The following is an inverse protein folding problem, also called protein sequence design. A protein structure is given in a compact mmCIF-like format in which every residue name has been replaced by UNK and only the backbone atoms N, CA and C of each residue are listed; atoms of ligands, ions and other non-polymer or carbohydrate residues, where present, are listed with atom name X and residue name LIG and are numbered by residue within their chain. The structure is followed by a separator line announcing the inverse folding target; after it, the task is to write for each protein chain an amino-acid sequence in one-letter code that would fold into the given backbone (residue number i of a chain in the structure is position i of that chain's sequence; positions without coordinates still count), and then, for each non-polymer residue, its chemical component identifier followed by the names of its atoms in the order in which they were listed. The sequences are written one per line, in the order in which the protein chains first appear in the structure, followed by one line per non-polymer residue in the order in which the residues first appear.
data_IF_815326561259
#
_entry.id   IF_815326561259
#
_cell.length_a   1.000
_cell.length_b   1.000
_cell.length_c   1.000
_cell.angle_alpha   90.00
_cell.angle_beta   90.00
_cell.angle_gamma   90.00
#
_symmetry.space_group_name_H-M   'P 1'
#
loop_
_entity.id
_entity.type
_entity.pdbx_description
1 polymer ?
#
# COMPACT_ATOMS: atom_id res chain seq x y z
N UNK A 1 -7.95 -14.47 -19.03
CA UNK A 1 -6.97 -13.83 -19.04
C UNK A 1 -7.51 -12.67 -17.81
N UNK A 2 -6.39 -11.86 -16.82
CA UNK A 2 -6.55 -11.07 -15.64
C UNK A 2 -5.64 -10.41 -15.95
N UNK A 3 -6.13 -8.98 -15.49
CA UNK A 3 -5.30 -7.19 -15.72
C UNK A 3 -5.21 -7.09 -14.37
N UNK A 4 -4.53 -6.40 -13.98
CA UNK A 4 -4.21 -5.28 -12.72
C UNK A 4 -4.63 -4.10 -13.13
N UNK A 5 -5.14 -3.16 -12.60
CA UNK A 5 -5.76 -1.83 -13.23
C UNK A 5 -5.22 -0.56 -11.62
N UNK A 6 -3.94 -0.41 -11.85
CA UNK A 6 -4.19 0.57 -10.42
C UNK A 6 -2.93 1.77 -10.84
N UNK A 7 -3.52 2.68 -10.17
CA UNK A 7 -2.62 3.98 -10.45
C UNK A 7 -0.92 3.80 -10.03
N UNK A 8 0.21 4.85 -10.34
CA UNK A 8 1.61 4.20 -10.25
C UNK A 8 2.17 3.22 -11.12
N UNK A 9 1.14 2.83 -12.18
CA UNK A 9 1.44 1.74 -13.21
C UNK A 9 1.50 2.21 -14.33
N UNK A 10 2.22 1.77 -15.44
CA UNK A 10 2.39 2.59 -16.79
C UNK A 10 0.90 2.18 -17.67
N UNK A 11 0.09 2.86 -18.31
CA UNK A 11 -1.03 3.01 -18.90
C UNK A 11 -1.29 1.80 -20.35
N UNK A 12 0.35 1.75 -20.67
CA UNK A 12 0.25 0.75 -22.10
C UNK A 12 -0.23 -0.77 -21.87
N UNK A 13 0.33 -1.20 -20.84
CA UNK A 13 -0.05 -2.82 -20.92
C UNK A 13 -1.80 -2.89 -20.04
N UNK A 14 -2.03 -1.77 -19.57
CA UNK A 14 -3.26 -1.83 -19.12
C UNK A 14 -4.33 -1.46 -20.39
N UNK A 15 -3.88 -0.48 -21.17
CA UNK A 15 -4.85 -0.31 -22.25
C UNK A 15 -5.10 -1.05 -23.07
N UNK A 16 -3.68 -2.35 -23.58
CA UNK A 16 -3.69 -2.95 -24.20
C UNK A 16 -4.61 -4.13 -23.89
N UNK A 17 -4.82 -4.48 -22.68
CA UNK A 17 -5.21 -5.50 -21.95
C UNK A 17 -7.21 -5.18 -22.65
N UNK A 18 -7.33 -4.21 -22.11
CA UNK A 18 -8.75 -4.19 -22.66
C UNK A 18 -8.85 -3.98 -24.21
N UNK A 19 -8.40 -3.77 -25.40
CA UNK A 19 -8.65 -3.71 -26.57
C UNK A 19 -8.04 -5.18 -27.15
N UNK A 20 -7.66 -6.16 -25.84
CA UNK A 20 -7.41 -7.07 -26.95
C UNK A 20 -8.53 -8.52 -26.24
N UNK A 21 -9.25 -7.76 -25.49
CA UNK A 21 -10.13 -8.71 -24.32
C UNK A 21 -9.83 -8.92 -23.14
N UNK A 22 -10.29 -8.73 -21.88
CA UNK A 22 -9.68 -9.45 -20.90
C UNK A 22 -11.27 -10.25 -19.82
N UNK A 23 -10.92 -11.40 -19.50
CA UNK A 23 -11.81 -12.17 -18.63
C UNK A 23 -12.38 -11.56 -17.05
N UNK A 24 -11.06 -11.11 -16.55
CA UNK A 24 -11.14 -10.44 -15.04
C UNK A 24 -10.64 -9.31 -14.64
N UNK A 25 -10.85 -8.25 -14.55
CA UNK A 25 -10.52 -6.81 -14.41
C UNK A 25 -9.92 -6.22 -12.81
N UNK A 26 -9.22 -6.76 -12.19
CA UNK A 26 -8.89 -6.14 -10.66
C UNK A 26 -8.46 -4.63 -10.78
N UNK A 27 -9.23 -3.76 -9.95
CA UNK A 27 -9.05 -2.61 -10.43
C UNK A 27 -8.86 -1.86 -8.99
N UNK A 28 -8.47 -0.35 -8.70
CA UNK A 28 -8.22 0.64 -8.14
C UNK A 28 -9.60 1.56 -8.81
N UNK A 29 -10.29 2.23 -7.85
CA UNK A 29 -11.50 2.83 -8.54
C UNK A 29 -10.89 3.99 -9.62
N UNK A 30 -9.80 5.01 -8.83
CA UNK A 30 -9.36 6.15 -9.53
C UNK A 30 -8.91 5.70 -11.30
N UNK A 31 -7.91 4.34 -11.07
CA UNK A 31 -7.32 4.80 -12.82
C UNK A 31 -8.36 3.71 -13.62
N UNK A 32 -9.41 2.99 -12.83
CA UNK A 32 -10.43 2.48 -14.08
C UNK A 32 -11.35 3.47 -14.75
N UNK A 33 -11.49 4.54 -13.12
CA UNK A 33 -12.37 5.97 -14.33
C UNK A 33 -11.75 6.62 -14.89
N UNK A 34 -10.14 6.92 -15.26
CA UNK A 34 -9.29 7.61 -15.94
C UNK A 34 -9.62 7.01 -17.02
N UNK A 35 -9.29 5.40 -17.11
CA UNK A 35 -9.32 4.77 -18.67
C UNK A 35 -10.49 4.61 -19.13
N UNK A 36 -12.25 5.14 -18.76
CA UNK A 36 -13.07 4.82 -19.00
C UNK A 36 -13.47 6.44 -19.46
N UNK A 37 -12.90 7.64 -18.98
CA UNK A 37 -12.90 8.64 -19.52
C UNK A 37 -12.46 8.92 -20.76
N UNK A 38 -11.04 8.06 -20.90
CA UNK A 38 -10.10 8.16 -21.83
C UNK A 38 -10.74 7.31 -23.29
N UNK A 39 -11.83 6.30 -23.04
CA UNK A 39 -11.98 5.19 -23.61
C UNK A 39 -11.72 4.41 -24.07
N UNK A 40 -10.50 4.21 -23.33
CA UNK A 40 -9.96 2.94 -23.19
C UNK A 40 -9.66 1.72 -22.67
N UNK A 41 -11.11 1.61 -21.73
CA UNK A 41 -11.57 0.54 -20.85
C UNK A 41 -13.61 0.43 -21.42
N UNK A 42 -13.46 -0.32 -22.14
CA UNK A 42 -14.82 -0.62 -22.02
C UNK A 42 -15.56 -2.00 -21.08
N UNK A 43 -17.06 -1.28 -19.98
CA UNK A 43 -16.92 -2.50 -19.15
C UNK A 43 -18.50 -2.91 -19.28
N UNK A 44 -19.25 -2.61 -20.77
CA UNK A 44 -20.72 -3.02 -21.45
C UNK A 44 -20.48 -4.51 -21.44
N UNK A 45 -19.94 -5.23 -21.10
CA UNK A 45 -19.60 -6.97 -21.42
C UNK A 45 -19.49 -7.01 -19.66
N UNK A 46 -19.41 -6.38 -18.75
CA UNK A 46 -19.16 -7.13 -17.48
C UNK A 46 -20.48 -7.56 -16.99
N UNK A 47 -20.32 -8.96 -16.69
CA UNK A 47 -21.38 -10.03 -16.47
C UNK A 47 -21.36 -9.83 -14.67
N UNK A 48 -20.07 -9.81 -13.88
CA UNK A 48 -20.22 -9.78 -12.02
C UNK A 48 -19.55 -8.63 -11.91
N UNK A 49 -19.89 -7.84 -11.06
CA UNK A 49 -18.84 -6.95 -10.29
C UNK A 49 -18.63 -7.57 -8.51
N UNK A 50 -17.45 -6.91 -8.66
CA UNK A 50 -17.26 -7.17 -6.90
C UNK A 50 -16.82 -6.15 -6.44
N UNK A 51 -17.10 -5.27 -5.79
CA UNK A 51 -16.67 -4.39 -4.32
C UNK A 51 -16.27 -4.91 -3.38
N UNK A 52 -14.54 -4.69 -2.90
CA UNK A 52 -14.49 -5.14 -1.79
C UNK A 52 -13.60 -4.18 -1.01
N UNK A 53 -13.96 -3.98 0.54
CA UNK A 53 -13.44 -2.86 1.70
C UNK A 53 -14.51 -1.99 1.04
N UNK A 54 -15.72 -1.58 1.05
CA UNK A 54 -16.63 -0.89 0.41
C UNK A 54 -16.85 0.40 1.43
N UNK A 55 -16.38 0.12 2.62
CA UNK A 55 -16.72 0.89 3.69
C UNK A 55 -15.02 1.92 3.89
N UNK A 56 -14.35 1.32 3.04
CA UNK A 56 -13.14 1.59 3.07
C UNK A 56 -12.66 2.41 2.13
N UNK A 57 -13.30 2.26 0.72
CA UNK A 57 -13.36 3.31 -0.57
C UNK A 57 -14.16 4.39 -0.25
N UNK A 58 -15.23 4.25 0.69
CA UNK A 58 -16.04 5.18 1.01
C UNK A 58 -15.40 6.40 2.25
N UNK A 59 -14.67 5.50 3.23
CA UNK A 59 -13.78 6.85 3.80
C UNK A 59 -12.69 7.23 2.68
N UNK A 60 -12.17 6.88 2.16
CA UNK A 60 -10.89 7.13 1.19
C UNK A 60 -11.58 8.33 -0.05
N UNK A 61 -12.86 8.69 0.19
CA UNK A 61 -13.83 9.49 -0.39
C UNK A 61 -13.95 8.82 -2.21
N UNK A 62 -13.72 7.19 -2.65
CA UNK A 62 -13.67 6.97 -3.72
C UNK A 62 -15.48 6.63 -4.42
N UNK A 63 -16.18 6.99 -3.42
CA UNK A 63 -18.05 6.68 -3.69
C UNK A 63 -18.38 7.33 -4.64
N UNK A 64 -17.58 8.05 -5.21
CA UNK A 64 -18.41 9.23 -6.93
C UNK A 64 -17.41 8.54 -7.63
N UNK A 65 -15.93 8.03 -7.70
CA UNK A 65 -15.74 7.05 -8.78
C UNK A 65 -16.23 5.48 -8.85
N UNK A 66 -16.37 4.74 -7.54
CA UNK A 66 -17.00 3.80 -7.97
C UNK A 66 -18.46 4.26 -8.26
N UNK A 67 -19.44 4.67 -8.44
CA UNK A 67 -20.71 5.39 -8.74
C UNK A 67 -20.48 5.60 -9.99
N UNK A 68 -19.25 6.43 -11.09
CA UNK A 68 -19.23 6.15 -12.42
C UNK A 68 -18.74 4.52 -12.60
N UNK A 69 -17.96 4.08 -12.06
CA UNK A 69 -18.00 2.87 -12.82
C UNK A 69 -19.14 1.68 -12.87
N UNK A 70 -20.20 1.91 -11.75
CA UNK A 70 -21.09 1.13 -11.65
C UNK A 70 -22.15 1.70 -12.48
N UNK A 71 -22.34 2.94 -13.19
CA UNK A 71 -22.87 3.43 -13.94
C UNK A 71 -22.70 2.92 -15.59
N UNK A 72 -21.27 2.38 -15.76
CA UNK A 72 -20.61 2.13 -17.06
C UNK A 72 -20.79 0.55 -17.49
N UNK A 73 -21.43 0.03 -16.16
CA UNK A 73 -21.76 -1.48 -16.03
C UNK A 73 -23.37 -2.01 -16.18
N UNK A 74 -23.27 -3.09 -16.94
CA UNK A 74 -25.04 -3.81 -17.25
C UNK A 74 -25.42 -3.86 -15.81
N UNK A 75 -27.19 -3.30 -15.63
CA UNK A 75 -27.85 -3.13 -14.46
C UNK A 75 -28.15 -4.19 -14.38
N UNK A 76 -28.41 -5.51 -15.33
CA UNK A 76 -28.94 -6.96 -14.75
C UNK A 76 -27.64 -7.80 -14.30
N UNK A 77 -25.97 -7.50 -14.69
CA UNK A 77 -25.40 -7.74 -14.12
C UNK A 77 -25.12 -8.49 -12.80
N UNK A 78 -24.56 -9.46 -12.12
CA UNK A 78 -24.94 -9.70 -10.69
C UNK A 78 -23.99 -8.77 -9.79
N UNK A 79 -24.00 -8.20 -8.70
CA UNK A 79 -23.43 -7.33 -7.52
C UNK A 79 -22.80 -8.04 -6.33
N UNK A 80 -22.01 -8.26 -6.09
CA UNK A 80 -21.20 -8.73 -4.89
C UNK A 80 -20.75 -7.48 -4.11
N UNK A 81 -21.08 -7.37 -3.06
CA UNK A 81 -20.56 -6.19 -2.08
C UNK A 81 -19.89 -6.83 -0.84
N UNK A 82 -18.68 -6.44 -0.51
CA UNK A 82 -18.01 -6.67 0.89
C UNK A 82 -17.49 -5.32 1.45
N UNK A 83 -18.04 -5.29 3.03
CA UNK A 83 -17.45 -4.71 4.02
C UNK A 83 -17.76 -5.07 5.42
N UNK A 84 -16.77 -4.26 5.60
CA UNK A 84 -17.10 -4.76 7.55
C UNK A 84 -17.82 -3.64 8.16
N UNK A 85 -18.41 -2.52 7.54
CA UNK A 85 -19.64 -2.21 8.12
C UNK A 85 -20.68 -1.73 6.35
N UNK A 86 -21.90 -2.15 7.05
CA UNK A 86 -23.04 -0.60 6.26
C UNK A 86 -23.52 0.02 6.43
N UNK A 87 -22.31 1.44 6.31
CA UNK A 87 -22.95 2.37 7.33
C UNK A 87 -23.45 3.47 6.22
N UNK A 88 -24.00 4.41 6.65
CA UNK A 88 -24.86 5.32 5.44
C UNK A 88 -24.31 5.90 3.94
N UNK A 89 -22.60 5.88 3.64
CA UNK A 89 -22.06 5.25 1.95
C UNK A 89 -22.67 4.02 1.59
N UNK A 90 -21.98 3.22 2.09
CA UNK A 90 -22.29 1.76 1.93
C UNK A 90 -23.84 1.58 1.35
N UNK A 91 -25.00 1.54 2.70
CA UNK A 91 -26.04 1.69 2.00
C UNK A 91 -26.53 2.50 0.80
N UNK A 92 -25.82 3.81 0.59
CA UNK A 92 -26.49 4.27 -0.42
C UNK A 92 -26.57 3.74 -1.84
N UNK A 93 -25.24 2.86 -1.96
CA UNK A 93 -24.71 2.54 -2.80
C UNK A 93 -25.38 1.30 -3.05
N UNK A 94 -25.72 0.38 -2.03
CA UNK A 94 -26.80 -0.93 -1.56
C UNK A 94 -27.71 -0.46 -2.69
N UNK A 95 -28.76 0.43 -2.12
CA UNK A 95 -29.82 0.79 -2.67
C UNK A 95 -30.13 1.39 -3.90
N UNK A 96 -28.90 1.94 -4.39
CA UNK A 96 -28.86 2.32 -5.75
C UNK A 96 -28.76 1.38 -6.86
N UNK A 97 -27.86 0.58 -6.17
CA UNK A 97 -27.06 -0.53 -7.27
C UNK A 97 -27.32 -1.90 -7.22
N UNK A 98 -28.01 -2.16 -6.09
CA UNK A 98 -28.07 -3.98 -6.01
C UNK A 98 -29.91 -3.71 -5.94
N UNK A 99 -29.94 -4.79 -6.51
CA UNK A 99 -31.62 -5.36 -6.16
C UNK A 99 -32.21 -6.35 -5.22
N UNK A 100 -33.04 -5.85 -4.44
CA UNK A 100 -33.13 -7.26 -3.69
C UNK A 100 -32.26 -7.99 -2.87
N UNK A 101 -30.64 -7.43 -2.32
CA UNK A 101 -29.54 -8.09 -2.23
C UNK A 101 -30.16 -9.23 -1.15
N UNK A 102 -29.30 -10.45 -1.15
CA UNK A 102 -29.22 -10.95 0.05
C UNK A 102 -27.86 -10.57 0.92
N UNK A 103 -28.27 -10.30 2.75
CA UNK A 103 -27.27 -10.07 3.20
C UNK A 103 -26.71 -11.26 4.09
N UNK A 104 -25.46 -11.59 4.05
CA UNK A 104 -24.95 -12.00 4.80
C UNK A 104 -23.91 -11.93 5.89
N UNK A 105 -24.07 -11.96 6.84
CA UNK A 105 -23.48 -11.32 8.10
C UNK A 105 -22.73 -12.54 8.92
N UNK A 106 -21.53 -12.22 8.38
CA UNK A 106 -20.37 -13.02 9.81
C UNK A 106 -20.16 -12.32 10.63
N UNK A 107 -20.97 -13.21 11.96
CA UNK A 107 -20.69 -12.71 13.76
C UNK A 107 -19.08 -12.96 13.77
N UNK A 108 -18.44 -11.42 14.10
CA UNK A 108 -17.06 -11.30 14.56
C UNK A 108 -17.15 -12.17 15.81
N UNK A 109 -18.19 -12.64 16.86
CA UNK A 109 -18.17 -13.16 17.74
C UNK A 109 -17.66 -14.44 17.77
N UNK A 110 -18.18 -15.37 16.76
CA UNK A 110 -18.21 -16.48 16.84
C UNK A 110 -16.35 -16.79 16.10
N UNK A 111 -15.78 -16.54 15.49
CA UNK A 111 -14.78 -16.74 15.06
C UNK A 111 -13.78 -16.69 15.06
N UNK A 112 -13.21 -15.39 15.86
CA UNK A 112 -12.48 -14.61 15.53
C UNK A 112 -11.91 -14.01 17.20
N UNK A 113 -12.99 -13.84 17.90
CA UNK A 113 -12.43 -13.17 19.32
C UNK A 113 -12.43 -14.55 20.38
N UNK A 114 -12.28 -15.81 19.80
CA UNK A 114 -12.15 -16.46 20.62
C UNK A 114 -10.92 -17.31 21.24
N UNK A 115 -9.94 -16.72 20.05
CA UNK A 115 -8.37 -17.10 19.73
C UNK A 115 -7.13 -15.78 19.77
N UNK A 116 -8.26 -14.47 19.91
CA UNK A 116 -7.82 -13.58 19.92
C UNK A 116 -7.41 -12.69 21.36
N UNK A 117 -5.97 -12.26 22.09
CA UNK A 117 -6.48 -11.56 22.89
C UNK A 117 -6.08 -9.82 23.02
N UNK A 118 -6.35 -8.98 23.26
CA UNK A 118 -6.26 -7.73 23.34
C UNK A 118 -5.71 -6.91 24.80
N UNK A 119 -4.22 -6.41 24.06
CA UNK A 119 -4.12 -6.13 25.46
C UNK A 119 -3.76 -4.37 25.43
N UNK A 120 -3.87 -3.34 26.51
CA UNK A 120 -3.12 -1.87 26.76
C UNK A 120 -2.14 -1.75 27.84
N UNK A 121 -0.80 -1.55 27.05
CA UNK A 121 0.09 -1.08 27.75
C UNK A 121 -0.04 0.40 28.00
N UNK A 122 -0.44 1.02 29.50
CA UNK A 122 -0.11 2.39 29.72
C UNK A 122 1.39 2.54 29.70
N UNK A 123 1.87 3.39 29.19
CA UNK A 123 3.42 3.71 29.10
C UNK A 123 4.04 5.21 29.19
N UNK A 124 4.71 5.32 29.74
CA UNK A 124 5.33 6.64 29.18
C UNK A 124 5.76 7.20 28.23
N UNK A 125 5.83 8.56 27.73
CA UNK A 125 6.59 8.94 26.38
C UNK A 125 7.83 8.72 26.13
N UNK A 126 8.89 8.31 26.87
CA UNK A 126 10.40 7.90 26.98
C UNK A 126 10.16 6.56 26.63
N UNK A 127 9.39 5.75 27.49
CA UNK A 127 9.83 4.18 26.95
C UNK A 127 9.37 3.56 25.68
N UNK A 128 8.40 4.85 25.13
CA UNK A 128 7.74 4.07 23.90
C UNK A 128 8.12 3.39 22.65
N UNK A 129 9.74 4.10 22.33
CA UNK A 129 10.63 3.38 21.38
C UNK A 129 11.01 2.50 21.59
N UNK A 130 11.79 2.30 22.84
CA UNK A 130 12.47 0.76 23.78
C UNK A 130 11.31 -0.41 24.00
N UNK A 131 9.88 -0.05 24.66
CA UNK A 131 9.42 -1.07 24.50
C UNK A 131 8.55 -1.54 22.90
N UNK A 132 8.67 -0.81 21.76
CA UNK A 132 8.31 -1.47 20.73
C UNK A 132 9.48 -2.05 19.96
N UNK A 133 11.20 -1.08 20.33
CA UNK A 133 11.74 -2.97 20.09
C UNK A 133 11.87 -4.28 20.68
N UNK A 134 11.77 -3.89 21.90
CA UNK A 134 11.46 -4.86 23.30
C UNK A 134 10.33 -6.04 22.57
N UNK A 135 9.09 -5.36 22.22
CA UNK A 135 7.72 -6.37 21.75
C UNK A 135 8.05 -7.05 20.36
N UNK A 136 8.66 -6.00 19.94
CA UNK A 136 8.94 -6.60 18.29
C UNK A 136 10.25 -7.43 18.26
N UNK A 137 11.03 -7.75 19.15
CA UNK A 137 12.34 -8.73 19.54
C UNK A 137 11.44 -10.11 20.05
N UNK A 138 10.96 -10.67 18.79
CA UNK A 138 10.34 -11.86 18.71
C UNK A 138 10.27 -13.07 17.96
N UNK A 139 10.18 -14.08 18.14
CA UNK A 139 9.89 -15.46 17.33
C UNK A 139 8.58 -14.78 16.44
N UNK A 140 8.51 -15.67 15.28
CA UNK A 140 7.04 -15.15 14.52
C UNK A 140 6.76 -13.90 13.86
N UNK A 141 5.76 -13.66 12.92
CA UNK A 141 5.48 -12.53 12.34
C UNK A 141 4.79 -12.01 13.18
N UNK A 142 5.69 -10.28 12.97
CA UNK A 142 4.77 -9.27 14.00
C UNK A 142 4.16 -8.17 12.87
N UNK A 143 3.67 -7.17 13.28
CA UNK A 143 2.59 -6.08 12.14
C UNK A 143 2.68 -5.01 13.14
N UNK A 144 3.36 -4.10 13.11
CA UNK A 144 3.58 -2.88 13.67
C UNK A 144 2.68 -1.73 12.96
N UNK A 145 2.11 -0.91 13.55
CA UNK A 145 0.88 0.07 13.26
C UNK A 145 1.78 1.49 13.42
N UNK A 146 2.02 2.74 12.08
CA UNK A 146 2.46 3.77 12.27
C UNK A 146 1.20 4.50 12.10
N UNK A 147 1.23 5.43 12.49
CA UNK A 147 -0.21 6.63 12.39
C UNK A 147 0.74 7.40 10.58
N UNK A 148 1.60 7.46 10.23
CA UNK A 148 1.86 8.22 8.94
C UNK A 148 3.67 7.41 8.90
N UNK A 149 3.86 7.91 6.92
CA UNK A 149 4.20 6.76 6.11
C UNK A 149 6.07 7.18 6.73
N UNK A 150 6.39 8.50 7.23
CA UNK A 150 7.80 9.07 7.93
C UNK A 150 7.62 8.31 9.26
N UNK A 151 6.35 7.89 9.74
CA UNK A 151 6.82 7.30 11.11
C UNK A 151 7.01 5.68 10.74
N UNK A 152 5.77 5.47 9.53
CA UNK A 152 6.52 4.08 9.36
C UNK A 152 8.42 3.60 9.07
N UNK A 153 8.97 4.48 8.25
CA UNK A 153 9.73 4.61 7.97
C UNK A 153 11.11 4.27 9.04
N UNK A 154 10.58 5.72 10.24
CA UNK A 154 12.03 5.53 11.06
C UNK A 154 11.38 4.80 11.91
N UNK A 155 9.96 3.81 12.36
CA UNK A 155 9.72 3.19 13.39
C UNK A 155 10.56 1.95 12.64
N UNK A 156 10.73 1.40 11.69
CA UNK A 156 11.58 0.62 11.31
C UNK A 156 13.24 0.85 11.05
N UNK A 157 13.40 1.67 10.98
CA UNK A 157 15.05 1.93 11.23
C UNK A 157 15.65 1.78 12.57
N UNK A 158 14.55 2.75 12.97
CA UNK A 158 14.40 2.04 14.85
C UNK A 158 15.10 0.43 15.64
N UNK A 159 14.15 -0.04 14.66
CA UNK A 159 13.92 -1.35 15.08
C UNK A 159 15.16 -2.11 14.61
N UNK A 160 15.44 -1.38 13.22
CA UNK A 160 17.16 -2.50 12.73
C UNK A 160 17.92 -2.37 13.64
N UNK A 161 18.25 -0.78 13.92
CA UNK A 161 19.27 0.15 14.88
C UNK A 161 19.27 -0.94 16.36
N UNK A 162 18.25 -1.27 16.64
CA UNK A 162 18.24 -2.50 17.91
C UNK A 162 17.93 -3.60 17.64
N UNK A 163 18.94 -4.04 16.18
CA UNK A 163 18.62 -5.64 16.09
C UNK A 163 17.59 -6.48 15.90
N UNK A 164 16.65 -5.70 15.34
CA UNK A 164 15.31 -6.12 15.22
C UNK A 164 14.70 -6.20 13.37
N UNK A 165 15.09 -7.35 12.28
CA UNK A 165 14.78 -7.31 11.28
C UNK A 165 13.57 -6.46 11.20
N UNK A 166 13.59 -5.77 10.57
CA UNK A 166 12.04 -4.82 10.08
C UNK A 166 11.59 -3.74 8.90
N UNK A 167 11.11 -3.67 7.93
CA UNK A 167 10.88 -3.40 7.05
C UNK A 167 9.52 -2.81 7.26
N UNK A 168 9.43 -1.30 6.23
CA UNK A 168 8.28 -0.22 6.15
C UNK A 168 7.41 -0.77 4.99
N UNK A 169 6.27 -0.58 4.83
CA UNK A 169 5.10 -0.49 4.65
C UNK A 169 4.14 0.35 4.37
N UNK A 170 4.85 1.26 3.02
CA UNK A 170 3.30 2.65 3.03
C UNK A 170 3.12 3.40 2.07
N UNK A 171 1.98 4.05 1.07
CA UNK A 171 1.98 4.69 0.17
C UNK A 171 3.03 5.22 -0.90
N UNK A 172 4.13 5.52 0.37
CA UNK A 172 5.55 6.31 -0.47
C UNK A 172 6.11 5.14 -1.01
N UNK A 173 5.87 4.19 -0.99
CA UNK A 173 7.20 3.02 -1.79
C UNK A 173 6.50 2.97 -3.30
N UNK A 174 7.16 2.50 -4.46
CA UNK A 174 6.93 1.90 -5.53
C UNK A 174 6.25 0.77 -5.07
N UNK A 175 5.42 -0.08 -6.18
CA UNK A 175 4.67 -1.06 -6.06
C UNK A 175 5.95 -2.33 -6.32
N UNK A 176 6.67 -2.23 -7.05
CA UNK A 176 8.01 -2.89 -7.02
C UNK A 176 8.42 -3.15 -5.74
N UNK A 177 8.75 -2.13 -5.01
CA UNK A 177 9.52 -1.96 -3.66
C UNK A 177 8.27 -2.61 -2.77
N UNK A 178 7.15 -2.40 -2.69
CA UNK A 178 6.05 -2.96 -1.48
C UNK A 178 5.79 -4.61 -1.89
N UNK A 179 5.96 -5.02 -3.02
CA UNK A 179 6.10 -6.50 -3.36
C UNK A 179 7.04 -6.97 -2.95
N UNK A 180 8.10 -6.60 -2.50
CA UNK A 180 9.58 -7.17 -2.29
C UNK A 180 9.36 -7.44 -1.09
N UNK A 181 9.05 -6.08 -0.08
CA UNK A 181 8.95 -5.89 1.25
C UNK A 181 7.84 -6.99 1.98
N UNK A 182 7.11 -7.22 1.29
CA UNK A 182 5.57 -8.44 1.41
C UNK A 182 6.38 -9.35 1.14
N UNK A 183 6.74 -9.90 0.08
CA UNK A 183 7.50 -11.23 -0.33
C UNK A 183 8.75 -11.20 0.76
N UNK A 184 9.67 -10.73 1.32
CA UNK A 184 10.49 -11.14 2.75
C UNK A 184 9.21 -11.50 3.88
N UNK A 185 8.41 -10.29 3.85
CA UNK A 185 7.55 -10.74 5.58
C UNK A 185 6.76 -11.97 5.04
N UNK A 186 6.37 -12.39 4.05
CA UNK A 186 5.54 -13.77 3.82
C UNK A 186 6.53 -14.66 4.00
N UNK A 187 7.80 -14.76 3.34
CA UNK A 187 9.05 -15.92 3.54
C UNK A 187 9.63 -15.90 4.75
N UNK A 188 9.37 -14.92 5.89
CA UNK A 188 9.98 -15.29 7.35
C UNK A 188 11.29 -14.21 7.31
N UNK A 189 11.95 -14.02 6.31
CA UNK A 189 13.12 -12.89 6.02
C UNK A 189 12.87 -11.75 6.38
N UNK A 190 12.00 -11.11 7.10
CA UNK A 190 11.69 -10.27 7.07
C UNK A 190 10.46 -9.87 8.49
N UNK A 191 10.72 -11.01 9.32
CA UNK A 191 9.92 -11.12 10.90
C UNK A 191 8.65 -9.76 11.48
N UNK A 192 9.24 -8.68 10.72
CA UNK A 192 8.57 -7.31 11.54
C UNK A 192 8.51 -6.54 10.10
N UNK A 193 6.56 -5.99 10.02
CA UNK A 193 6.79 -5.44 8.94
C UNK A 193 5.98 -3.79 10.18
N UNK A 194 6.36 -2.60 9.89
CA UNK A 194 5.92 -1.65 10.26
C UNK A 194 4.88 -1.32 9.01
N UNK A 195 4.03 -0.61 9.22
CA UNK A 195 2.55 -0.36 8.31
C UNK A 195 1.83 0.89 8.68
N UNK A 196 1.56 1.47 7.71
CA UNK A 196 0.49 2.32 7.81
C UNK A 196 -1.01 1.60 7.17
N UNK A 197 -2.28 2.14 8.18
CA UNK A 197 -3.24 1.48 8.03
C UNK A 197 -3.59 1.26 6.76
N UNK A 198 -3.76 2.35 5.38
CA UNK A 198 -3.78 2.10 4.35
C UNK A 198 -3.47 1.21 3.16
N UNK A 199 -2.02 1.13 3.68
CA UNK A 199 -0.97 -0.12 3.38
C UNK A 199 -0.98 -1.35 3.65
N UNK A 200 -1.50 -1.42 5.43
CA UNK A 200 -1.41 -2.94 5.91
C UNK A 200 -3.09 -3.89 5.18
N UNK A 201 -3.46 -2.41 4.68
CA UNK A 201 -5.39 -3.50 4.47
C UNK A 201 -4.68 -4.34 2.96
N UNK A 202 -5.42 -5.24 3.15
CA UNK A 202 -5.24 -6.32 1.72
C UNK A 202 -4.28 -7.50 2.01
N UNK A 203 -3.30 -6.94 3.31
CA UNK A 203 -2.42 -7.81 2.65
C UNK A 203 -2.71 -9.48 3.73
N UNK A 204 -2.70 -10.23 2.76
CA UNK A 204 -2.93 -11.36 2.94
C UNK A 204 -1.76 -12.36 3.34
N UNK A 205 -1.63 -12.12 4.68
CA UNK A 205 -0.07 -13.09 5.32
C UNK A 205 -1.13 -13.78 6.67
N UNK A 206 -1.09 -14.81 6.58
CA UNK A 206 -2.02 -15.81 8.13
C UNK A 206 -1.27 -16.08 8.79
N UNK A 207 0.21 -16.08 9.32
CA UNK A 207 0.95 -16.50 10.35
C UNK A 207 1.66 -15.54 11.35
N UNK A 208 0.88 -14.52 10.86
CA UNK A 208 0.84 -12.81 11.93
C UNK A 208 -0.09 -13.56 13.27
N UNK A 209 1.07 -14.05 14.53
CA UNK A 209 0.78 -13.95 15.87
C UNK A 209 0.74 -12.41 17.02
N UNK A 210 1.35 -11.50 15.94
CA UNK A 210 1.39 -10.22 17.22
C UNK A 210 0.81 -8.75 16.14
N UNK A 211 0.16 -8.11 16.36
CA UNK A 211 -0.46 -6.86 16.50
C UNK A 211 0.26 -5.85 17.18
N UNK A 212 0.88 -4.78 17.10
CA UNK A 212 1.86 -4.08 17.91
C UNK A 212 0.57 -2.64 17.22
N UNK A 213 0.07 -1.73 18.08
CA UNK A 213 -0.36 -0.59 18.09
C UNK A 213 0.47 0.34 18.24
N UNK A 214 1.32 0.99 17.87
CA UNK A 214 2.01 1.84 18.38
C UNK A 214 1.70 3.58 18.29
N UNK A 215 1.11 3.71 17.62
CA UNK A 215 0.25 4.73 17.52
C UNK A 215 -1.01 4.49 17.27
N UNK A 216 -2.08 5.26 17.92
CA UNK A 216 -3.69 5.43 18.07
C UNK A 216 -4.23 4.95 16.40
N UNK A 217 -5.14 4.00 16.02
CA UNK A 217 -6.02 4.48 15.07
C UNK A 217 -6.76 5.10 15.03
N UNK A 218 -7.53 5.65 13.89
CA UNK A 218 -7.85 7.03 13.68
C UNK A 218 -9.21 6.87 14.17
N UNK A 219 -10.12 5.73 14.35
CA UNK A 219 -11.28 5.33 14.44
C UNK A 219 -11.04 4.11 15.07
N UNK A 220 -12.56 3.26 15.71
CA UNK A 220 -12.84 1.95 16.08
C UNK A 220 -12.63 0.77 14.85
N UNK A 221 -13.26 1.13 13.43
CA UNK A 221 -13.06 0.63 12.60
C UNK A 221 -11.47 0.54 12.39
N UNK A 222 -10.71 0.98 12.33
CA UNK A 222 -9.16 1.02 11.65
C UNK A 222 -8.51 0.12 12.72
N UNK A 223 -9.47 -0.25 14.59
CA UNK A 223 -8.60 -0.63 15.63
C UNK A 223 -9.16 -1.97 15.01
N UNK A 224 -10.27 -2.99 14.75
CA UNK A 224 -10.90 -4.01 14.40
C UNK A 224 -10.20 -4.20 12.88
N UNK A 225 -9.83 -3.43 11.91
CA UNK A 225 -8.63 -3.88 10.67
C UNK A 225 -7.24 -4.49 11.18
N UNK A 226 -6.90 -3.62 12.30
CA UNK A 226 -5.86 -3.70 12.37
C UNK A 226 -5.31 -4.88 13.37
N UNK A 227 -6.02 -5.22 14.03
CA UNK A 227 -6.73 -6.37 14.75
C UNK A 227 -6.35 -7.89 14.07
N UNK A 228 -7.38 -7.74 13.16
CA UNK A 228 -7.87 -8.52 12.18
C UNK A 228 -6.69 -8.93 11.57
N UNK A 229 -5.56 -8.53 11.36
CA UNK A 229 -4.91 -8.91 11.02
C UNK A 229 -3.51 -9.75 11.37
N UNK A 230 -4.28 -10.64 12.68
CA UNK A 230 -3.54 -11.60 13.11
C UNK A 230 -4.81 -12.37 13.60
N UNK A 231 -5.16 -13.80 14.44
CA UNK A 231 -5.73 -14.69 14.44
C UNK A 231 -6.75 -14.97 13.26
N UNK A 232 -5.98 -15.21 12.47
CA UNK A 232 -6.99 -15.88 11.36
C UNK A 232 -6.33 -17.39 11.47
N UNK A 233 -7.40 -18.12 10.72
CA UNK A 233 -7.22 -19.30 9.92
C UNK A 233 -7.37 -20.31 11.16
N UNK A 234 -7.85 -20.16 12.47
CA UNK A 234 -8.37 -20.72 13.56
C UNK A 234 -6.79 -20.58 14.76
N UNK A 235 -5.74 -19.32 14.43
CA UNK A 235 -4.46 -19.76 15.30
C UNK A 235 -4.64 -18.44 16.08
N UNK A 236 -4.05 -18.68 17.37
CA UNK A 236 -4.02 -17.91 18.46
C UNK A 236 -3.33 -16.19 18.00
N UNK A 237 -3.61 -15.49 18.69
CA UNK A 237 -3.15 -14.01 18.49
C UNK A 237 -2.96 -13.09 19.26
N UNK A 238 -1.85 -12.16 19.24
CA UNK A 238 -1.98 -11.00 20.44
C UNK A 238 -2.27 -9.59 19.40
N UNK A 239 -3.01 -8.82 20.43
CA UNK A 239 -2.84 -6.88 19.84
C UNK A 239 -2.99 -6.45 20.85
N UNK A 240 -1.28 -5.59 21.10
CA UNK A 240 -1.20 -4.86 21.87
C UNK A 240 -1.01 -3.62 21.64
N UNK A 241 -1.72 -2.57 22.38
CA UNK A 241 -1.67 -1.72 22.39
C UNK A 241 -0.72 -0.32 23.37
N UNK A 242 0.15 0.52 22.20
CA UNK A 242 1.12 1.15 23.50
C UNK A 242 0.17 2.42 23.79
N UNK A 243 -0.30 2.90 25.07
CA UNK A 243 -1.34 3.44 25.30
C UNK A 243 -0.40 4.76 26.78
N UNK A 244 -0.55 6.31 25.90
CA UNK A 244 0.46 7.09 26.20
C UNK A 244 -1.07 8.20 27.09
N UNK A 245 -0.36 8.78 28.14
CA UNK A 245 -1.05 8.98 29.26
C UNK A 245 -2.00 10.11 28.63
N UNK A 246 -1.81 11.03 27.44
CA UNK A 246 -2.51 11.65 26.95
C UNK A 246 -3.73 11.24 25.93
N UNK A 247 -3.13 10.00 25.45
CA UNK A 247 -4.23 8.71 24.44
C UNK A 247 -5.58 8.26 25.63
N UNK A 248 -5.22 8.03 26.29
CA UNK A 248 -6.19 7.08 27.43
C UNK A 248 -7.33 6.90 27.21
N UNK A 249 -8.08 8.37 27.40
CA UNK A 249 -9.41 8.24 26.96
C UNK A 249 -10.27 8.21 25.93
N UNK A 250 -9.02 8.41 24.52
CA UNK A 250 -9.33 8.12 23.27
C UNK A 250 -9.24 6.50 22.86
N UNK A 251 -8.28 5.70 23.96
CA UNK A 251 -8.35 4.75 23.45
C UNK A 251 -9.35 3.80 24.37
N UNK A 252 -9.69 4.40 25.06
CA UNK A 252 -10.93 3.73 26.18
C UNK A 252 -12.21 3.57 25.24
N UNK A 253 -12.40 5.08 24.47
CA UNK A 253 -13.56 5.36 23.87
C UNK A 253 -13.77 4.15 22.57
N UNK A 254 -12.45 3.84 21.84
CA UNK A 254 -12.12 3.28 20.88
C UNK A 254 -12.48 1.93 20.97
N UNK A 255 -12.04 1.34 22.13
CA UNK A 255 -12.34 -0.10 22.80
C UNK A 255 -13.55 -0.07 22.84
N UNK A 256 -13.96 0.85 23.70
CA UNK A 256 -15.97 0.62 23.48
C UNK A 256 -16.60 -0.01 22.32
N UNK A 257 -16.13 1.69 21.43
CA UNK A 257 -17.08 1.33 20.20
C UNK A 257 -16.31 -0.08 19.18
N UNK A 258 -15.32 -0.63 19.63
CA UNK A 258 -15.01 -1.88 18.92
C UNK A 258 -15.67 -2.86 19.49
N UNK A 259 -16.28 -2.77 20.74
CA UNK A 259 -16.62 -4.18 21.78
C UNK A 259 -15.38 -5.02 22.25
N UNK A 260 -14.47 -4.16 22.59
CA UNK A 260 -13.26 -4.90 22.80
C UNK A 260 -12.74 -4.76 24.38
N UNK A 261 -12.72 -5.36 25.06
CA UNK A 261 -12.05 -5.53 26.51
C UNK A 261 -10.96 -5.37 26.92
N UNK A 262 -9.59 -4.74 26.62
CA UNK A 262 -8.30 -4.93 26.77
C UNK A 262 -7.58 -4.98 28.39
N UNK A 263 -6.88 -6.24 28.12
CA UNK A 263 -6.18 -6.37 29.54
C UNK A 263 -4.96 -4.79 29.82
N UNK A 264 -6.19 -4.24 30.40
CA UNK A 264 -4.76 -3.15 30.99
C UNK A 264 -3.37 -3.40 32.05
N UNK A 265 -2.42 -2.67 31.50
CA UNK A 265 -1.14 -2.83 32.66
C UNK A 265 -0.52 -1.63 32.42
N UNK A 266 0.02 -0.97 33.67
CA UNK A 266 0.97 0.03 33.35
C UNK A 266 2.28 -0.87 33.30
N UNK A 267 2.99 -0.55 32.41
CA UNK A 267 4.67 -1.61 31.97
C UNK A 267 5.05 -0.60 31.88
N UNK A 268 6.88 -1.04 32.22
CA UNK A 268 8.06 -0.14 31.44
C UNK A 268 9.16 -1.30 30.60
N UNK A 269 10.13 -0.82 30.05
CA UNK A 269 11.06 -1.88 29.65
C UNK A 269 11.61 -3.10 30.59
N UNK A 270 11.68 -3.96 30.29
CA UNK A 270 12.27 -5.25 31.10
C UNK A 270 11.07 -5.89 31.52
N UNK A 271 10.04 -5.41 32.11
CA UNK A 271 8.81 -5.92 32.84
C UNK A 271 8.47 -7.45 32.01
N UNK A 272 8.73 -8.42 32.90
CA UNK A 272 8.06 -9.68 32.85
C UNK A 272 6.71 -10.04 32.16
N UNK A 273 6.04 -9.03 32.39
CA UNK A 273 4.32 -9.11 31.92
C UNK A 273 4.56 -8.96 30.58
N UNK A 274 5.22 -7.97 30.06
CA UNK A 274 5.56 -7.79 28.38
C UNK A 274 6.16 -8.86 27.71
N UNK A 275 7.05 -9.65 28.52
CA UNK A 275 7.81 -10.56 28.20
C UNK A 275 6.80 -11.92 27.79
N UNK A 276 5.85 -12.18 28.85
CA UNK A 276 4.53 -13.20 28.80
C UNK A 276 3.37 -12.69 28.04
N UNK A 277 3.21 -12.06 27.85
CA UNK A 277 2.04 -11.29 26.74
C UNK A 277 2.66 -11.76 25.38
N UNK A 278 3.58 -10.64 25.10
CA UNK A 278 4.28 -10.59 23.43
C UNK A 278 5.22 -11.60 23.04
N UNK A 279 5.35 -12.62 23.70
CA UNK A 279 6.36 -13.99 23.49
C UNK A 279 7.85 -13.01 23.34
N UNK A 280 8.43 -11.86 23.56
CA UNK A 280 9.38 -11.14 23.49
C UNK A 280 10.77 -11.08 24.11
N UNK A 281 11.82 -11.56 23.79
CA UNK A 281 12.95 -10.86 25.02
C UNK A 281 13.66 -9.79 25.13
N UNK A 282 13.49 -9.42 26.05
CA UNK A 282 14.27 -7.94 26.79
C UNK A 282 15.71 -7.38 25.86
N UNK A 283 16.28 -8.46 26.06
CA UNK A 283 17.90 -8.32 25.27
C UNK A 283 17.50 -7.84 23.93
N UNK A 284 17.72 -7.00 23.25
CA UNK A 284 18.16 -6.30 21.85
C UNK A 284 19.35 -6.81 21.32
N UNK A 285 19.57 -7.05 19.97
CA UNK A 285 20.52 -7.71 19.38
C UNK A 285 21.45 -6.17 18.91
N UNK A 286 22.91 -6.85 18.49
CA UNK A 286 23.68 -5.57 17.39
C UNK A 286 22.83 -4.77 16.41
N UNK A 287 23.14 -3.79 16.22
CA UNK A 287 22.33 -3.20 15.27
C UNK A 287 22.66 -3.58 13.54
N UNK A 288 21.29 -3.83 12.95
CA UNK A 288 21.22 -4.50 11.80
C UNK A 288 22.08 -3.76 10.39
N UNK A 289 22.73 -4.19 10.11
CA UNK A 289 23.52 -3.82 8.60
C UNK A 289 22.69 -3.09 7.61
N UNK A 290 22.31 -1.94 7.37
CA UNK A 290 21.70 -1.31 6.46
C UNK A 290 21.52 -2.11 5.12
N UNK A 291 23.01 -2.68 4.61
CA UNK A 291 22.85 -3.76 3.38
C UNK A 291 22.45 -5.06 3.47
N UNK A 292 22.26 -5.33 4.48
CA UNK A 292 21.82 -6.62 4.61
C UNK A 292 20.11 -6.39 4.75
N UNK A 293 19.50 -5.42 5.03
CA UNK A 293 17.97 -5.55 4.66
C UNK A 293 17.96 -4.81 3.22
N UNK A 294 18.55 -4.14 2.43
CA UNK A 294 18.82 -3.71 0.74
C UNK A 294 18.99 -4.77 0.17
N UNK A 295 19.17 -6.36 0.61
CA UNK A 295 19.98 -7.23 -0.07
C UNK A 295 18.62 -7.93 0.37
N UNK A 296 17.53 -8.11 1.32
CA UNK A 296 16.58 -8.86 1.74
C UNK A 296 15.56 -8.01 0.49
N UNK A 297 15.30 -6.59 0.48
CA UNK A 297 13.85 -5.98 -0.56
C UNK A 297 14.61 -5.55 -1.63
N UNK A 298 16.13 -6.20 -2.38
CA UNK A 298 16.44 -5.67 -3.62
C UNK A 298 15.93 -6.25 -4.47
N UNK A 299 15.38 -5.59 -5.92
CA UNK A 299 15.31 -6.41 -7.45
C UNK A 299 15.84 -7.96 -7.38
N UNK A 300 15.38 -8.66 -7.62
CA UNK A 300 15.99 -9.99 -8.08
C UNK A 300 16.82 -9.78 -9.29
N UNK A 301 18.08 -9.91 -9.35
CA UNK A 301 18.90 -9.50 -10.70
C UNK A 301 17.88 -10.46 -11.64
N UNK A 302 17.39 -10.63 -12.49
CA UNK A 302 17.12 -11.59 -14.15
C UNK A 302 18.11 -11.73 -14.16
N UNK A 303 18.90 -13.18 -13.85
CA UNK A 303 19.94 -14.35 -13.91
C UNK A 303 19.80 -14.36 -15.39
N UNK A 304 20.37 -13.00 -16.46
CA UNK A 304 20.37 -12.97 -17.92
C UNK A 304 20.67 -14.30 -18.48
N UNK A 305 19.48 -14.65 -19.34
CA UNK A 305 19.71 -15.70 -20.53
C UNK A 305 20.87 -15.89 -20.59
N UNK A 306 21.86 -16.37 -19.97
CA UNK A 306 23.40 -16.53 -20.88
C UNK A 306 22.65 -16.81 -22.70
N UNK A 307 23.10 -15.09 -23.08
CA UNK A 307 23.37 -15.61 -24.14
C UNK A 307 23.78 -16.65 -25.00
N UNK A 308 23.49 -17.94 -25.94
CA UNK A 308 23.49 -18.96 -26.76
C UNK A 308 24.56 -18.67 -27.46
N UNK A 309 25.85 -18.79 -26.93
CA UNK A 309 27.41 -19.44 -27.80
C UNK A 309 26.54 -19.15 -29.21
N UNK A 310 26.78 -18.11 -30.41
CA UNK A 310 26.38 -18.40 -31.40
C UNK A 310 27.24 -18.92 -31.80
N UNK A 311 27.47 -19.97 -32.44
CA UNK A 311 28.50 -21.36 -33.54
C UNK A 311 28.72 -20.44 -34.47
N UNK A 312 30.20 -20.16 -34.40
CA UNK A 312 30.61 -19.50 -35.87
C UNK A 312 30.26 -20.30 -37.14
N UNK A 313 29.52 -19.96 -37.93
CA UNK A 313 29.14 -21.08 -39.41
C UNK A 313 30.42 -20.72 -40.09
N UNK A 314 30.63 -21.85 -40.23
CA UNK A 314 32.40 -21.93 -40.83
C UNK A 314 31.74 -21.96 -42.84
N UNK A 315 32.12 -20.80 -43.18
CA UNK A 315 31.73 -20.03 -44.56
C UNK A 315 32.27 -21.62 -45.14
N UNK A 316 31.47 -21.68 -46.50
CA UNK A 316 31.46 -22.32 -47.50
C UNK A 316 32.25 -21.32 -49.00
N UNK A 317 33.58 -22.18 -49.06
CA UNK A 317 34.12 -21.22 -50.31
C UNK A 317 33.33 -21.44 -51.49
N UNK A 318 33.24 -20.20 -52.35
CA UNK A 318 32.46 -20.87 -53.34
C UNK A 318 33.23 -19.88 -54.93
N UNK A 319 33.85 -20.52 -55.59
CA UNK A 319 34.51 -19.53 -56.63
C UNK A 319 34.33 -18.78 -57.52
N UNK A 320 35.00 -17.38 -57.79
CA UNK A 320 35.64 -17.02 -58.91
C UNK A 320 34.94 -17.21 -60.46
N UNK A 321 35.03 -16.10 -60.91
CA UNK A 321 34.82 -15.05 -62.27
C UNK A 321 34.08 -14.01 -61.86
N UNK A 322 35.36 -12.50 -62.47
CA UNK A 322 35.47 -12.32 -63.81
C UNK A 322 34.57 -11.30 -64.16
N UNK A 323 35.23 -10.04 -64.49
CA UNK A 323 35.44 -9.10 -65.51
C UNK A 323 35.17 -7.76 -65.59
N UNK A 324 36.24 -6.85 -65.85
CA UNK A 324 36.10 -5.68 -66.30
C UNK A 324 35.52 -4.50 -65.70
N UNK A 325 35.46 -3.49 -65.57
CA UNK A 325 36.80 -2.57 -65.98
C UNK A 325 36.17 -0.48 -65.99
N UNK A 326 36.24 0.04 -66.44
CA UNK A 326 36.85 1.24 -66.49
C UNK A 326 36.34 2.42 -65.22
N UNK A 327 36.78 2.97 -64.65
CA UNK A 327 38.10 4.15 -65.02
C UNK A 327 36.87 5.62 -64.59
N UNK A 328 37.31 6.67 -64.38
CA UNK A 328 36.75 7.99 -64.66
C UNK A 328 36.35 8.75 -63.33
N UNK A 329 37.78 9.61 -63.14
CA UNK A 329 36.92 10.76 -62.51
C UNK A 329 36.95 11.44 -61.13
N UNK A 330 38.17 12.03 -60.92
CA UNK A 330 38.53 13.05 -60.67
C UNK A 330 37.16 14.05 -60.00
N UNK A 331 37.54 14.63 -58.97
CA UNK A 331 37.63 16.24 -58.80
C UNK A 331 37.71 16.32 -57.04
N UNK A 332 38.37 16.47 -56.21
CA UNK A 332 39.15 17.85 -55.69
C UNK A 332 37.81 18.84 -55.49
N UNK A 333 37.53 19.02 -53.80
CA UNK A 333 38.90 19.37 -53.33
C UNK A 333 37.66 21.35 -52.26
N UNK A 334 38.60 21.24 -50.96
CA UNK A 334 38.08 23.07 -50.45
C UNK A 334 36.97 22.49 -49.44
N UNK A 335 37.37 22.23 -48.54
CA UNK A 335 38.57 24.00 -47.54
C UNK A 335 37.81 24.80 -47.22
N UNK A 336 37.63 25.08 -45.81
CA UNK A 336 37.78 26.14 -45.26
C UNK A 336 36.17 26.67 -44.22
N UNK A 337 36.80 26.37 -42.92
CA UNK A 337 36.93 27.60 -42.04
C UNK A 337 36.06 28.39 -41.47
N UNK A 338 35.57 28.11 -40.21
CA UNK A 338 35.87 29.47 -39.08
C UNK A 338 34.28 30.09 -38.76
N UNK A 339 34.28 30.35 -37.37
CA UNK A 339 34.19 31.59 -36.63
C UNK A 339 32.59 31.91 -36.38
N UNK A 340 32.96 31.98 -35.08
CA UNK A 340 32.37 33.34 -33.96
C UNK A 340 30.57 32.90 -33.96
N UNK A 341 30.60 32.54 -32.27
CA UNK A 341 30.70 33.18 -31.11
C UNK A 341 29.65 34.54 -30.96
N UNK A 342 29.32 34.58 -29.75
CA UNK A 342 28.57 35.54 -29.22
C UNK A 342 26.93 35.60 -28.97
N UNK A 343 26.32 35.40 -27.54
CA UNK A 343 26.70 36.10 -26.79
C UNK A 343 25.22 36.33 -26.25
N UNK A 344 24.72 36.44 -25.01
CA UNK A 344 23.80 37.65 -25.00
C UNK A 344 21.93 36.94 -24.70
N UNK A 345 21.11 37.21 -23.83
CA UNK A 345 20.94 37.32 -22.64
C UNK A 345 20.17 37.21 -22.18
N UNK A 346 19.92 37.18 -21.01
CA UNK A 346 18.72 37.02 -19.85
C UNK A 346 17.85 37.91 -20.32
N UNK A 347 16.78 37.11 -19.63
CA UNK A 347 15.86 38.10 -19.21
C UNK A 347 14.55 36.97 -18.33
N UNK A 348 14.82 37.09 -16.69
CA UNK A 348 13.97 36.73 -15.83
C UNK A 348 12.19 37.39 -15.86
N UNK A 349 11.38 36.49 -16.13
CA UNK A 349 10.19 36.92 -15.31
C UNK A 349 9.64 36.41 -14.16
N UNK A 350 9.67 37.64 -12.97
CA UNK A 350 9.12 37.32 -11.69
C UNK A 350 7.99 37.68 -11.69
N UNK A 351 7.17 36.38 -11.35
CA UNK A 351 5.48 37.02 -11.03
C UNK A 351 5.39 36.64 -9.54
N UNK A 352 5.29 37.44 -8.98
CA UNK A 352 4.99 37.79 -7.65
C UNK A 352 3.57 37.87 -7.33
N UNK A 353 3.69 37.55 -5.89
CA UNK A 353 2.25 37.04 -5.50
C UNK A 353 0.97 37.93 -5.49
N UNK A 354 -0.05 36.84 -5.49
CA UNK A 354 -1.45 37.35 -5.53
C UNK A 354 -2.08 36.47 -4.15
N UNK A 355 -2.66 38.22 -3.29
CA UNK A 355 -3.11 37.85 -1.76
C UNK A 355 -3.83 37.10 -1.78
N UNK A 356 -3.58 36.11 -0.14
CA UNK A 356 -4.97 35.75 0.58
C UNK A 356 -6.07 36.54 0.61
N UNK A 357 -6.59 37.31 -0.05
CA UNK A 357 -8.48 37.59 1.24
C UNK A 357 -8.87 38.07 0.29
N UNK A 358 -10.05 37.10 -0.32
CA UNK A 358 -11.05 37.34 -0.96
C UNK A 358 -11.80 35.71 -1.07
N UNK A 359 -11.88 35.03 -0.48
CA UNK A 359 -12.81 33.59 0.29
C UNK A 359 -13.71 34.01 1.54
N UNK A 360 -13.80 34.82 1.88
CA UNK A 360 -14.58 35.03 2.75
C UNK A 360 -16.25 36.03 2.76
N UNK A 361 -16.30 35.78 1.99
CA UNK A 361 -17.87 37.01 1.17
C UNK A 361 -18.83 35.91 0.59
N UNK A 362 -19.22 34.59 0.89
CA UNK A 362 -20.14 33.33 0.60
C UNK A 362 -21.27 33.14 0.69
N UNK A 363 -21.29 32.96 2.06
CA UNK A 363 -22.23 32.17 3.00
C UNK A 363 -22.38 32.57 4.25
N UNK A 364 -23.16 34.46 3.98
CA UNK A 364 -23.38 35.00 5.41
C UNK A 364 -25.16 34.55 5.84
N UNK A 365 -25.38 34.16 7.11
CA UNK A 365 -26.34 34.06 8.05
C UNK A 365 -27.08 34.13 7.41
N UNK A 366 -28.44 32.54 7.60
CA UNK A 366 -29.42 32.89 8.40
C UNK A 366 -29.86 31.91 9.36
N UNK A 367 -30.14 31.82 10.63
CA UNK A 367 -30.96 32.85 11.34
C UNK A 367 -31.52 31.50 12.51
N UNK A 368 -31.18 32.07 13.60
CA UNK A 368 -32.37 32.01 15.31
C UNK A 368 -33.57 31.16 14.97
N UNK A 369 -34.00 30.19 15.27
CA UNK A 369 -34.90 30.27 16.09
C UNK A 369 -35.19 28.95 16.98
N UNK A 370 -35.38 28.82 18.19
CA UNK A 370 -35.98 27.97 19.15
C UNK A 370 -36.54 26.61 18.42
N UNK A 371 -36.60 25.69 19.21
CA UNK A 371 -37.14 24.73 20.91
C UNK A 371 -36.19 23.56 21.23
#
# INVERSE_FOLDING_TARGET
STILIAGGMSYGPQTKAFRRGVDLVVATPGRLVDLLETGDADLSGVAVTVLDEADHMAELGFMEAVGSILDAIPADGQRLLFSATLDGAVNKLVRRYMHEPVTHEVDPDKGSVATMTHHAFQIKPHEKVGLMCEIANRSGHTIVFARTQRGASRMAEQLREAGVMAGALHGGLTQGARARVLAAFKDGSLPVLVATDVAARGIDVDDVTLVLQVDPPMNFKDYLHRSGRTARAGHDGAVVSLVLPHQRRTMARLYRQAGVKPVEAQVTRGDDHVAEVAGCSPALGAPIDEKDYEALVAPKQQRGKKARDGKPRRGKGGRNRGGRGFDGGRHRGHDSRDHHDRGHDSRGHNFRGRDRRDIEAKYGRSGNDTW
#
